data_IF_319002969985
#
_entry.id   IF_319002969985
#
_cell.length_a   1.000
_cell.length_b   1.000
_cell.length_c   1.000
_cell.angle_alpha   90.00
_cell.angle_beta   90.00
_cell.angle_gamma   90.00
#
_symmetry.space_group_name_H-M   'P 1'
#
loop_
_entity.id
_entity.type
_entity.pdbx_description
1 polymer ?
#
# COMPACT_ATOMS: atom_id res chain seq x y z
N UNK A 1 14.19 24.74 49.08
CA UNK A 1 14.93 25.56 48.26
C UNK A 1 14.09 25.49 47.09
N UNK A 2 13.18 25.97 46.63
CA UNK A 2 12.27 26.26 45.28
C UNK A 2 12.96 27.04 44.01
N UNK A 3 13.40 26.07 42.99
CA UNK A 3 13.84 26.56 41.95
C UNK A 3 12.75 27.43 41.21
N UNK A 4 13.31 28.46 40.43
CA UNK A 4 11.63 29.28 40.08
C UNK A 4 11.89 28.98 38.62
N UNK A 5 10.67 29.12 37.78
CA UNK A 5 11.04 28.56 36.37
C UNK A 5 11.82 29.71 35.78
N UNK A 6 12.28 30.85 36.21
CA UNK A 6 12.66 31.84 35.47
C UNK A 6 14.34 31.93 35.57
N UNK A 7 14.76 31.19 36.41
CA UNK A 7 16.52 30.71 36.11
C UNK A 7 16.81 29.85 35.26
N UNK A 8 16.25 28.99 34.44
CA UNK A 8 16.41 27.98 33.43
C UNK A 8 16.59 28.41 32.42
N UNK A 9 16.34 29.72 31.85
CA UNK A 9 16.04 30.57 30.42
C UNK A 9 17.51 31.39 30.02
N UNK A 10 18.63 31.57 31.24
CA UNK A 10 19.53 31.99 30.73
C UNK A 10 20.88 31.20 30.67
N UNK A 11 20.40 30.35 30.07
CA UNK A 11 22.19 29.57 30.30
C UNK A 11 22.21 28.52 28.89
N UNK A 12 21.47 29.51 27.77
CA UNK A 12 21.85 28.80 26.43
C UNK A 12 21.89 30.26 25.54
N UNK A 13 23.24 30.61 25.43
CA UNK A 13 23.52 31.92 24.50
C UNK A 13 25.05 31.20 24.39
N UNK A 14 25.42 30.62 23.73
CA UNK A 14 27.10 31.02 22.81
C UNK A 14 26.96 29.75 21.69
N UNK A 15 26.78 29.86 20.97
CA UNK A 15 27.85 29.32 19.50
C UNK A 15 27.12 27.95 18.64
N UNK A 16 26.78 28.38 17.97
CA UNK A 16 26.29 27.49 16.68
C UNK A 16 26.29 28.69 15.41
N UNK A 17 27.10 28.95 14.84
CA UNK A 17 28.05 29.81 13.73
C UNK A 17 26.74 29.19 12.55
N UNK A 18 26.00 29.04 11.75
CA UNK A 18 25.14 29.24 10.13
C UNK A 18 25.69 28.01 9.95
N UNK A 19 24.87 27.09 9.66
CA UNK A 19 24.60 26.53 8.13
C UNK A 19 22.92 26.80 8.00
N UNK A 20 22.26 27.62 7.56
CA UNK A 20 21.38 27.51 7.15
C UNK A 20 21.11 27.09 5.42
N UNK A 21 20.93 25.84 5.41
CA UNK A 21 20.58 25.51 3.89
C UNK A 21 19.29 25.89 4.12
N UNK A 22 19.08 27.22 3.30
CA UNK A 22 17.69 27.28 2.41
C UNK A 22 16.91 26.86 2.52
N UNK A 23 15.65 25.86 2.67
CA UNK A 23 14.86 25.35 2.12
C UNK A 23 14.18 26.15 1.11
N UNK A 24 13.89 25.28 -0.27
CA UNK A 24 13.20 26.54 -1.34
C UNK A 24 11.99 25.54 -1.06
N UNK A 25 11.20 26.27 -0.81
CA UNK A 25 9.42 25.59 -0.93
C UNK A 25 8.96 26.25 0.41
N UNK A 26 8.18 27.02 0.26
CA UNK A 26 7.29 28.28 0.77
C UNK A 26 6.35 26.61 -0.36
N UNK A 27 5.79 25.75 0.94
CA UNK A 27 4.44 25.17 0.91
C UNK A 27 3.77 26.45 1.10
N UNK A 28 3.21 27.61 1.16
CA UNK A 28 1.84 28.36 1.37
C UNK A 28 1.12 27.23 2.04
N UNK A 29 0.64 27.37 2.92
CA UNK A 29 -0.21 26.83 3.92
C UNK A 29 -0.96 26.97 4.01
N UNK A 30 -2.10 27.05 2.66
CA UNK A 30 -3.48 27.45 2.31
C UNK A 30 -4.32 27.46 3.31
N UNK A 31 -5.13 28.53 4.13
CA UNK A 31 -5.92 28.32 4.83
C UNK A 31 -6.62 27.07 4.92
N UNK A 32 -7.09 26.66 6.67
CA UNK A 32 -7.89 25.55 6.78
C UNK A 32 -9.52 25.04 6.25
N UNK A 33 -9.53 26.59 5.85
CA UNK A 33 -10.94 26.52 4.96
C UNK A 33 -11.17 26.62 3.51
N UNK A 34 -9.41 26.61 2.87
CA UNK A 34 -9.48 26.76 1.71
C UNK A 34 -9.69 25.52 0.67
N UNK A 35 -10.29 25.32 -0.17
CA UNK A 35 -10.38 24.09 -1.46
C UNK A 35 -9.24 24.02 -1.59
N UNK A 36 -8.87 22.69 -1.56
CA UNK A 36 -8.00 21.99 -2.51
C UNK A 36 -8.46 21.68 -4.49
N UNK A 37 -7.38 22.01 -5.19
CA UNK A 37 -7.51 21.93 -6.35
C UNK A 37 -7.19 19.90 -6.52
N UNK A 38 -7.76 19.16 -7.05
CA UNK A 38 -7.48 17.83 -6.78
C UNK A 38 -7.71 17.53 -8.43
N UNK A 39 -6.26 16.44 -8.93
CA UNK A 39 -6.89 16.07 -10.16
C UNK A 39 -6.63 14.35 -9.90
N UNK A 40 -7.28 13.52 -10.93
CA UNK A 40 -7.27 12.30 -10.40
C UNK A 40 -6.80 11.70 -11.64
N UNK A 41 -5.82 10.42 -11.84
CA UNK A 41 -5.37 9.88 -12.72
C UNK A 41 -5.53 8.19 -12.60
N UNK A 42 -6.48 7.68 -13.48
CA UNK A 42 -7.80 6.80 -13.79
C UNK A 42 -8.86 6.83 -13.13
N UNK A 43 -10.00 6.71 -13.84
CA UNK A 43 -11.19 7.60 -12.57
C UNK A 43 -12.29 6.26 -13.25
N UNK A 44 -12.07 5.15 -13.65
CA UNK A 44 -12.82 4.28 -13.59
C UNK A 44 -12.59 3.14 -12.22
N UNK A 45 -13.55 1.95 -11.93
CA UNK A 45 -13.49 1.04 -11.10
C UNK A 45 -13.08 1.67 -10.03
N UNK A 46 -11.90 1.02 -9.36
CA UNK A 46 -11.18 1.43 -7.69
C UNK A 46 -10.92 3.33 -8.06
N UNK A 47 -10.85 3.98 -8.94
CA UNK A 47 -10.62 5.41 -9.22
C UNK A 47 -11.57 6.15 -9.33
N UNK A 48 -12.72 5.87 -9.35
CA UNK A 48 -13.74 6.31 -9.28
C UNK A 48 -14.75 6.38 -7.88
N UNK A 49 -13.81 5.15 -7.18
CA UNK A 49 -13.92 5.50 -5.14
C UNK A 49 -13.27 6.81 -5.21
N UNK A 50 -11.92 6.60 -5.67
CA UNK A 50 -10.82 7.95 -4.97
C UNK A 50 -11.00 8.69 -5.21
N UNK A 51 -11.46 9.58 -6.27
CA UNK A 51 -11.81 10.49 -7.19
C UNK A 51 -12.98 11.18 -6.47
N UNK A 52 -14.37 10.71 -6.27
CA UNK A 52 -15.14 10.77 -5.08
C UNK A 52 -14.58 11.22 -3.53
N UNK A 53 -14.23 10.57 -3.38
CA UNK A 53 -13.46 10.52 -2.04
C UNK A 53 -12.45 11.88 -1.34
N UNK A 54 -11.52 11.68 -2.43
CA UNK A 54 -10.42 12.84 -2.64
C UNK A 54 -11.16 14.32 -3.35
N UNK A 55 -12.52 14.25 -3.83
CA UNK A 55 -12.70 15.66 -4.40
C UNK A 55 -14.30 15.92 -2.84
N UNK A 56 -14.55 15.00 -2.34
CA UNK A 56 -15.57 15.61 -1.16
C UNK A 56 -15.24 16.72 -0.60
N UNK A 57 -15.98 18.01 -0.42
CA UNK A 57 -15.75 19.24 -0.12
C UNK A 57 -14.48 20.26 -1.05
N UNK A 58 -13.97 19.95 -1.63
CA UNK A 58 -12.84 20.21 -2.63
C UNK A 58 -13.16 20.24 -4.10
N UNK A 59 -12.25 20.43 -5.03
CA UNK A 59 -12.55 21.35 -6.35
C UNK A 59 -11.67 19.91 -7.07
N UNK A 60 -12.27 19.36 -7.73
CA UNK A 60 -11.79 17.96 -9.09
C UNK A 60 -11.30 19.77 -10.63
N UNK A 61 -10.31 19.96 -10.67
CA UNK A 61 -9.78 20.56 -11.41
C UNK A 61 -9.38 19.84 -13.26
N UNK A 62 -9.18 18.74 -12.97
CA UNK A 62 -8.96 17.64 -13.92
C UNK A 62 -8.63 16.23 -13.71
N UNK A 63 -8.72 15.61 -14.48
CA UNK A 63 -8.42 13.87 -14.70
C UNK A 63 -7.96 13.77 -15.91
N UNK A 64 -7.62 12.34 -15.93
CA UNK A 64 -6.93 11.19 -16.90
C UNK A 64 -7.55 9.91 -16.62
N UNK A 65 -8.11 9.22 -18.21
CA UNK A 65 -7.98 7.79 -18.40
C UNK A 65 -7.41 7.80 -19.41
N UNK A 66 -6.89 6.63 -19.61
CA UNK A 66 -6.67 5.66 -21.17
C UNK A 66 -7.54 5.01 -22.08
N UNK A 67 -8.61 5.25 -20.81
CA UNK A 67 -9.80 4.60 -21.81
C UNK A 67 -10.63 5.64 -21.58
N UNK A 68 -10.98 6.11 -22.96
CA UNK A 68 -12.23 7.90 -23.48
C UNK A 68 -13.48 7.02 -23.36
N UNK A 69 -13.72 6.12 -23.67
CA UNK A 69 -15.30 5.92 -24.16
C UNK A 69 -15.91 4.65 -22.66
N UNK A 70 -16.62 4.13 -23.00
CA UNK A 70 -17.67 4.17 -21.32
C UNK A 70 -16.66 2.93 -21.22
N UNK A 71 -16.58 2.96 -19.92
CA UNK A 71 -15.90 1.96 -18.97
C UNK A 71 -17.14 1.04 -18.63
N UNK A 72 -16.46 -0.59 -18.55
CA UNK A 72 -17.69 -1.91 -18.25
C UNK A 72 -17.69 -1.74 -16.48
N UNK A 73 -16.45 -0.65 -16.10
CA UNK A 73 -16.90 -0.95 -14.62
C UNK A 73 -17.37 0.39 -14.21
N UNK A 74 -17.80 0.72 -12.74
CA UNK A 74 -18.87 1.68 -12.04
C UNK A 74 -17.44 3.02 -12.69
N UNK A 75 -18.20 4.02 -12.75
CA UNK A 75 -17.34 5.34 -13.34
C UNK A 75 -16.48 5.28 -14.68
N UNK A 76 -15.34 5.89 -14.84
CA UNK A 76 -14.41 6.52 -16.02
C UNK A 76 -14.68 7.75 -16.36
N UNK A 77 -13.66 7.91 -17.30
CA UNK A 77 -13.53 9.10 -18.73
C UNK A 77 -15.12 9.49 -18.57
N UNK A 78 -16.30 8.95 -19.42
CA UNK A 78 -17.29 9.68 -19.59
C UNK A 78 -18.26 10.19 -18.14
N UNK A 79 -18.27 9.21 -17.18
CA UNK A 79 -18.81 9.73 -16.36
C UNK A 79 -18.51 10.92 -15.45
N UNK A 80 -17.07 10.54 -15.48
CA UNK A 80 -16.21 11.53 -15.18
C UNK A 80 -16.40 12.94 -15.65
N UNK A 81 -16.31 12.95 -16.47
CA UNK A 81 -16.74 14.14 -17.75
C UNK A 81 -18.26 14.66 -17.53
N UNK A 82 -19.37 14.06 -17.19
CA UNK A 82 -20.49 14.45 -17.35
C UNK A 82 -20.67 14.67 -15.39
N UNK A 83 -20.30 13.96 -14.25
CA UNK A 83 -19.88 14.57 -13.15
C UNK A 83 -18.97 16.12 -12.64
N UNK A 84 -18.13 15.90 -13.40
CA UNK A 84 -17.42 17.09 -13.31
C UNK A 84 -16.81 18.19 -14.69
N UNK A 85 -17.97 18.74 -15.34
CA UNK A 85 -17.37 19.24 -17.21
C UNK A 85 -16.81 20.00 -16.75
N UNK A 86 -16.69 20.58 -15.59
CA UNK A 86 -15.25 22.03 -15.66
C UNK A 86 -14.28 21.78 -15.86
N UNK A 87 -13.11 20.39 -15.30
CA UNK A 87 -12.90 19.74 -14.86
C UNK A 87 -11.95 19.24 -16.30
N UNK A 88 -11.09 19.87 -16.63
CA UNK A 88 -9.48 19.74 -17.71
C UNK A 88 -9.45 18.15 -17.45
N UNK A 89 -9.64 17.62 -19.19
CA UNK A 89 -9.61 16.23 -19.53
C UNK A 89 -8.47 15.85 -20.12
N UNK A 90 -7.68 14.64 -19.75
CA UNK A 90 -6.59 13.96 -20.26
C UNK A 90 -6.84 12.42 -20.71
N UNK A 91 -6.11 12.17 -21.81
CA UNK A 91 -5.76 10.67 -21.85
C UNK A 91 -4.51 10.54 -21.73
N UNK A 92 -3.25 11.64 -21.35
CA UNK A 92 -1.95 10.71 -20.48
C UNK A 92 -1.67 11.88 -19.86
N UNK A 93 -1.31 11.24 -18.84
CA UNK A 93 -0.97 11.81 -17.12
C UNK A 93 0.33 12.41 -17.52
N UNK A 94 1.10 12.45 -18.35
CA UNK A 94 1.85 13.55 -18.41
C UNK A 94 1.94 15.02 -18.77
N UNK A 95 0.73 14.95 -19.66
CA UNK A 95 0.27 16.09 -20.63
C UNK A 95 -0.69 16.88 -19.42
N UNK A 96 -1.37 15.67 -18.35
CA UNK A 96 -2.13 16.58 -17.30
C UNK A 96 -1.06 17.51 -16.19
N UNK A 97 0.05 16.90 -15.95
CA UNK A 97 0.89 17.13 -14.93
C UNK A 97 1.89 18.29 -15.43
N UNK A 98 1.52 18.47 -17.28
CA UNK A 98 2.58 19.64 -17.87
C UNK A 98 1.71 20.68 -17.96
N UNK A 99 0.37 20.49 -18.14
CA UNK A 99 -0.91 21.81 -18.55
C UNK A 99 -1.72 22.50 -17.47
N UNK A 100 -1.54 21.63 -16.40
CA UNK A 100 -2.38 21.89 -14.62
C UNK A 100 -1.58 22.30 -13.57
N UNK A 101 -1.10 23.36 -13.53
CA UNK A 101 -0.12 24.19 -12.31
C UNK A 101 -0.71 24.42 -11.43
N UNK A 102 -2.08 24.37 -11.83
CA UNK A 102 -2.73 24.73 -10.65
C UNK A 102 -3.15 23.95 -9.39
N UNK A 103 -2.78 22.39 -9.43
CA UNK A 103 -3.42 21.44 -8.98
C UNK A 103 -2.31 21.47 -7.56
N UNK A 104 -3.34 21.15 -6.63
CA UNK A 104 -2.37 20.88 -5.36
C UNK A 104 -2.61 19.55 -5.00
N UNK A 105 -3.09 18.60 -5.58
CA UNK A 105 -2.92 17.06 -4.60
C UNK A 105 -3.44 16.37 -6.05
N UNK A 106 -2.98 15.30 -6.04
CA UNK A 106 -3.48 13.85 -7.44
C UNK A 106 -3.41 12.84 -6.56
N UNK A 107 -4.54 12.19 -7.25
CA UNK A 107 -5.20 10.55 -6.75
C UNK A 107 -4.62 9.66 -7.78
N UNK A 108 -3.82 8.27 -7.85
CA UNK A 108 -3.23 7.52 -8.75
C UNK A 108 -3.96 6.27 -8.10
N UNK A 109 -4.22 5.96 -9.49
CA UNK A 109 -5.49 4.91 -8.91
C UNK A 109 -5.50 3.99 -10.27
N UNK A 110 -4.17 3.77 -10.89
CA UNK A 110 -3.91 3.00 -12.04
C UNK A 110 -3.45 1.02 -11.75
N UNK A 111 -3.13 0.62 -12.69
CA UNK A 111 -2.86 -0.95 -12.41
C UNK A 111 -1.61 -0.47 -11.36
N UNK A 112 -1.05 -1.87 -10.92
CA UNK A 112 0.20 -1.84 -10.25
C UNK A 112 1.59 -1.08 -10.80
N UNK A 113 1.83 -1.63 -11.38
CA UNK A 113 2.66 -1.34 -12.43
C UNK A 113 2.69 -0.22 -12.68
N UNK A 114 1.80 1.04 -13.28
CA UNK A 114 1.74 2.29 -13.30
C UNK A 114 1.79 3.48 -11.85
N UNK A 115 1.59 2.66 -11.11
CA UNK A 115 1.60 3.60 -9.63
C UNK A 115 2.94 4.79 -9.39
N UNK A 116 3.93 4.28 -9.37
CA UNK A 116 5.30 4.79 -9.58
C UNK A 116 5.86 5.56 -9.97
N UNK A 117 5.40 5.63 -11.33
CA UNK A 117 5.86 6.68 -12.15
C UNK A 117 4.95 8.02 -12.08
N UNK A 118 4.00 8.22 -12.41
CA UNK A 118 2.87 9.28 -12.30
C UNK A 118 3.14 10.09 -10.83
N UNK A 119 3.38 9.21 -9.78
CA UNK A 119 3.09 9.37 -8.55
C UNK A 119 4.64 10.14 -8.23
N UNK A 120 5.63 9.88 -9.10
CA UNK A 120 7.01 10.65 -8.42
C UNK A 120 7.33 11.55 -9.66
N UNK A 121 6.81 11.98 -10.60
CA UNK A 121 6.51 12.91 -11.22
C UNK A 121 5.52 14.06 -10.49
N UNK A 122 4.45 13.63 -9.74
CA UNK A 122 3.69 14.49 -9.74
C UNK A 122 4.49 14.89 -8.03
N UNK A 123 5.17 14.24 -7.17
CA UNK A 123 5.70 14.59 -6.13
C UNK A 123 6.78 15.48 -6.83
N UNK A 124 7.64 15.53 -7.70
CA UNK A 124 8.90 16.52 -8.32
C UNK A 124 8.04 17.62 -8.78
N UNK A 125 6.82 17.54 -8.85
CA UNK A 125 5.75 19.11 -9.10
C UNK A 125 5.22 19.72 -7.72
N UNK A 126 5.93 19.56 -6.57
CA UNK A 126 5.47 19.67 -5.41
C UNK A 126 3.85 19.18 -5.26
N UNK A 127 3.26 18.27 -5.82
CA UNK A 127 2.04 18.06 -5.00
C UNK A 127 1.91 16.62 -4.51
N UNK A 128 1.23 17.42 -3.48
CA UNK A 128 0.49 15.72 -2.48
C UNK A 128 -0.14 14.84 -3.59
N UNK A 129 0.24 13.63 -3.05
CA UNK A 129 -0.49 12.73 -3.86
C UNK A 129 -0.90 11.51 -2.96
N UNK A 130 -1.88 10.91 -2.97
CA UNK A 130 -2.73 9.50 -3.04
C UNK A 130 -2.67 8.48 -3.92
N UNK A 131 -1.52 7.59 -3.57
CA UNK A 131 -1.51 6.28 -4.18
C UNK A 131 -2.21 5.27 -4.40
N UNK A 132 -2.74 4.36 -4.70
CA UNK A 132 -3.46 3.19 -4.27
C UNK A 132 -2.37 1.97 -3.97
N UNK A 133 -2.81 1.24 -3.24
CA UNK A 133 -2.08 -0.34 -2.93
C UNK A 133 -2.08 -1.01 -4.11
N UNK A 134 -1.12 -1.53 -4.02
CA UNK A 134 0.40 -1.67 -3.00
C UNK A 134 0.73 -0.19 -3.73
N UNK A 135 1.96 -0.44 -3.09
CA UNK A 135 2.07 1.51 -3.24
C UNK A 135 3.01 1.71 -4.78
N UNK A 136 3.79 0.48 -5.09
CA UNK A 136 4.69 0.27 -6.40
C UNK A 136 4.27 -1.25 -6.39
N UNK A 137 5.02 -1.18 -7.84
CA UNK A 137 5.34 -2.95 -8.20
C UNK A 137 6.83 -3.47 -8.13
N UNK A 138 7.48 -2.46 -7.77
CA UNK A 138 8.80 -3.05 -7.13
C UNK A 138 9.65 -3.01 -6.08
N UNK A 139 10.29 -3.19 -5.07
CA UNK A 139 10.78 -2.98 -3.81
C UNK A 139 11.26 -1.26 -3.80
N UNK A 140 12.14 -1.29 -4.83
CA UNK A 140 13.20 0.03 -4.97
C UNK A 140 12.21 1.14 -5.38
N UNK A 141 11.28 1.05 -6.12
CA UNK A 141 10.04 1.86 -6.42
C UNK A 141 9.86 2.45 -5.49
N UNK A 142 8.92 1.60 -4.27
CA UNK A 142 8.19 1.84 -2.98
C UNK A 142 9.43 2.94 -2.43
N UNK A 143 10.82 2.56 -1.78
CA UNK A 143 11.61 3.12 -1.22
C UNK A 143 12.23 4.37 -1.75
N UNK A 144 12.49 4.33 -3.12
CA UNK A 144 12.19 5.79 -3.61
C UNK A 144 11.20 7.04 -4.08
N UNK A 145 9.89 6.34 -3.61
CA UNK A 145 9.10 7.35 -3.43
C UNK A 145 8.92 7.69 -1.95
N UNK A 146 8.92 7.19 -1.11
CA UNK A 146 9.61 7.15 0.49
C UNK A 146 10.25 8.26 0.33
N UNK A 147 11.88 8.09 0.22
CA UNK A 147 13.05 9.04 0.16
C UNK A 147 12.65 9.95 -0.06
N UNK A 148 12.26 10.38 -1.48
CA UNK A 148 11.96 11.55 -2.38
C UNK A 148 10.50 12.21 -1.89
N UNK A 149 9.44 11.98 -0.95
CA UNK A 149 8.30 12.28 0.00
C UNK A 149 9.05 12.91 0.98
N UNK A 150 10.02 12.91 1.58
CA UNK A 150 10.75 13.03 2.89
C UNK A 150 11.47 13.92 2.19
N UNK A 151 12.39 14.04 1.18
CA UNK A 151 13.45 15.29 0.72
C UNK A 151 12.16 16.56 0.36
N UNK A 152 11.25 16.26 -0.62
CA UNK A 152 10.26 16.95 -1.16
C UNK A 152 9.06 17.76 -0.19
N UNK A 153 9.22 17.21 1.03
CA UNK A 153 8.10 17.53 2.09
C UNK A 153 6.79 17.83 1.80
N UNK A 154 6.00 16.50 0.44
CA UNK A 154 5.04 16.32 0.44
C UNK A 154 4.27 15.71 1.36
N UNK A 155 2.98 15.59 1.51
CA UNK A 155 1.66 15.32 1.92
C UNK A 155 1.56 13.82 1.15
N UNK A 156 1.28 12.80 2.04
CA UNK A 156 1.23 11.50 0.96
C UNK A 156 0.24 10.38 1.59
N UNK A 157 -0.05 9.67 0.41
CA UNK A 157 -1.40 8.32 1.65
C UNK A 157 -0.99 7.36 0.92
N UNK A 158 -1.15 5.92 0.64
CA UNK A 158 -1.42 5.23 0.57
C UNK A 158 -3.12 4.84 0.60
N UNK A 159 -3.60 3.96 -0.95
CA UNK A 159 -5.10 3.73 -0.66
C UNK A 159 -5.24 2.62 0.20
N UNK A 160 -5.53 2.20 1.33
CA UNK A 160 -5.22 1.28 2.13
C UNK A 160 -6.28 1.67 3.14
N UNK A 161 -7.88 2.19 2.75
CA UNK A 161 -8.57 2.18 3.67
C UNK A 161 -9.51 1.64 4.79
N UNK A 162 -8.84 0.53 4.90
CA UNK A 162 -9.37 -0.41 5.97
C UNK A 162 -8.45 0.58 7.51
N UNK A 163 -7.10 0.72 7.43
CA UNK A 163 -6.57 1.52 8.70
C UNK A 163 -7.54 2.39 9.21
N UNK A 164 -8.01 3.07 8.56
CA UNK A 164 -9.07 4.25 9.11
C UNK A 164 -10.16 4.16 10.01
N UNK A 165 -10.57 2.54 9.76
CA UNK A 165 -11.44 2.25 9.87
C UNK A 165 -12.10 1.73 11.41
N UNK A 166 -12.80 1.96 12.59
CA UNK A 166 -12.71 1.89 13.87
C UNK A 166 -12.44 0.19 14.29
N UNK A 167 -13.12 -0.82 13.29
CA UNK A 167 -12.75 -2.13 14.02
C UNK A 167 -11.16 -2.43 14.02
N UNK A 168 -10.35 -1.74 13.09
CA UNK A 168 -9.28 -2.03 13.11
C UNK A 168 -8.34 -1.09 13.85
N UNK A 169 -8.92 -0.13 14.10
CA UNK A 169 -8.05 0.86 15.55
C UNK A 169 -8.52 0.37 16.37
N UNK A 170 -9.27 -0.25 17.14
CA UNK A 170 -9.89 -1.03 17.94
C UNK A 170 -8.98 -2.47 17.98
N UNK A 171 -8.87 -3.20 16.69
CA UNK A 171 -7.48 -3.77 17.08
C UNK A 171 -6.41 -3.64 17.73
N UNK A 172 -5.98 -2.63 17.17
CA UNK A 172 -4.45 -2.41 17.40
C UNK A 172 -4.57 -2.00 19.21
N UNK A 173 -5.58 -0.95 19.43
CA UNK A 173 -5.61 -0.50 20.90
C UNK A 173 -5.67 -1.77 21.20
N UNK A 174 -5.98 -2.66 21.49
CA UNK A 174 -6.73 -3.68 21.89
C UNK A 174 -5.43 -4.90 22.42
N UNK A 175 -4.70 -4.60 21.18
CA UNK A 175 -3.40 -5.81 21.75
C UNK A 175 -2.73 -4.73 22.10
N UNK A 176 -1.87 -3.85 21.58
CA UNK A 176 -1.15 -3.08 22.64
C UNK A 176 -1.34 -2.45 23.66
N UNK A 177 -2.48 -2.47 24.41
CA UNK A 177 -3.15 -2.88 25.29
C UNK A 177 -3.08 -3.46 26.71
N UNK A 178 -2.39 -4.66 25.83
CA UNK A 178 -1.80 -6.13 26.44
C UNK A 178 -3.28 -6.71 26.64
N UNK A 179 -4.59 -7.01 26.18
CA UNK A 179 -5.02 -7.76 26.37
C UNK A 179 -4.79 -9.44 26.00
N UNK A 180 -3.78 -9.66 25.16
CA UNK A 180 -3.54 -11.25 24.63
C UNK A 180 -2.30 -11.37 25.41
N UNK A 181 -1.62 -10.23 26.18
CA UNK A 181 -0.54 -10.73 26.02
C UNK A 181 0.87 -10.06 24.99
N UNK A 182 2.03 -10.47 24.74
CA UNK A 182 2.72 -10.62 23.87
C UNK A 182 2.38 -11.63 22.83
N UNK A 183 3.03 -10.96 22.13
CA UNK A 183 2.58 -11.76 20.54
C UNK A 183 3.77 -13.17 20.35
N UNK A 184 2.94 -14.22 20.31
CA UNK A 184 4.03 -15.39 19.61
C UNK A 184 4.25 -15.69 18.43
N UNK A 185 2.82 -15.73 17.43
CA UNK A 185 3.25 -15.66 15.66
C UNK A 185 1.97 -15.16 15.31
N UNK A 186 2.09 -14.53 14.16
CA UNK A 186 0.90 -14.26 13.35
C UNK A 186 0.53 -14.99 12.62
N UNK A 187 -0.36 -14.70 11.67
CA UNK A 187 -0.90 -15.59 10.62
C UNK A 187 -1.84 -14.38 9.34
N UNK A 188 -1.61 -14.57 8.56
CA UNK A 188 -2.26 -14.09 7.59
C UNK A 188 -3.14 -14.88 6.41
N UNK A 189 -4.47 -14.50 5.98
CA UNK A 189 -4.77 -15.28 4.50
C UNK A 189 -5.93 -14.32 3.61
N UNK A 190 -6.02 -14.82 2.78
CA UNK A 190 -7.15 -14.41 1.67
C UNK A 190 -7.25 -15.86 0.92
N UNK A 191 -8.60 -15.89 1.23
CA UNK A 191 -9.86 -16.88 -0.20
C UNK A 191 -9.00 -16.33 -1.75
N UNK A 192 -8.58 -15.22 -1.94
CA UNK A 192 -8.69 -14.81 -3.63
C UNK A 192 -7.61 -15.85 -3.77
N UNK A 193 -7.15 -15.69 -5.31
CA UNK A 193 -6.20 -16.34 -5.78
C UNK A 193 -6.08 -15.55 -7.35
N UNK A 194 -5.63 -14.19 -7.26
CA UNK A 194 -4.93 -13.71 -8.30
C UNK A 194 -4.22 -14.33 -9.25
N UNK A 195 -4.34 -15.27 -10.07
CA UNK A 195 -3.39 -16.05 -10.96
C UNK A 195 -3.79 -15.49 -12.39
N UNK A 196 -2.75 -15.70 -13.62
CA UNK A 196 -3.10 -16.00 -14.69
C UNK A 196 -3.32 -17.21 -15.71
N UNK A 197 -3.37 -17.49 -16.82
CA UNK A 197 -3.34 -18.89 -17.39
C UNK A 197 -2.33 -19.38 -17.34
N UNK A 198 -2.30 -20.82 -17.28
CA UNK A 198 -1.29 -21.69 -17.03
C UNK A 198 -0.26 -21.81 -18.15
N UNK A 199 -0.76 -21.26 -19.77
CA UNK A 199 -0.17 -21.69 -20.46
C UNK A 199 0.68 -20.04 -21.03
N UNK A 200 0.70 -19.15 -20.18
CA UNK A 200 1.59 -17.55 -20.32
C UNK A 200 0.23 -17.27 -21.41
N UNK A 201 0.95 -16.39 -22.09
CA UNK A 201 0.31 -15.20 -22.65
C UNK A 201 -0.27 -15.89 -24.05
N UNK A 202 -1.39 -15.41 -24.75
CA UNK A 202 -2.20 -16.12 -26.64
C UNK A 202 -0.92 -15.64 -27.05
N UNK A 203 -0.82 -16.36 -28.50
CA UNK A 203 0.15 -16.02 -29.36
C UNK A 203 -0.84 -15.01 -30.38
N UNK A 204 -2.04 -15.18 -30.01
CA UNK A 204 -2.59 -13.54 -31.17
C UNK A 204 -2.43 -12.40 -30.35
N UNK A 205 -2.92 -11.53 -31.63
CA UNK A 205 -3.07 -9.97 -30.88
C UNK A 205 -4.76 -9.66 -31.31
N UNK A 206 -5.24 -9.18 -30.71
CA UNK A 206 -6.48 -8.33 -30.88
C UNK A 206 -6.78 -7.02 -31.12
N UNK A 207 -7.97 -6.65 -31.77
CA UNK A 207 -8.02 -5.26 -32.27
C UNK A 207 -7.85 -4.28 -30.90
N UNK A 208 -7.26 -3.37 -30.39
CA UNK A 208 -7.12 -2.18 -29.71
C UNK A 208 -8.51 -1.31 -29.63
N UNK A 209 -9.80 -1.74 -28.70
CA UNK A 209 -11.00 -1.24 -28.43
C UNK A 209 -10.75 0.54 -28.45
N UNK A 210 -11.64 0.97 -29.44
CA UNK A 210 -11.92 2.11 -29.65
C UNK A 210 -11.77 2.85 -28.40
N UNK A 211 -11.00 4.19 -28.31
CA UNK A 211 -10.82 4.84 -26.84
C UNK A 211 -9.83 4.31 -26.12
N UNK A 212 -9.16 3.36 -26.50
CA UNK A 212 -8.36 2.50 -25.15
C UNK A 212 -6.94 2.99 -26.23
N UNK A 213 -6.05 3.99 -25.44
CA UNK A 213 -4.73 3.96 -25.68
C UNK A 213 -4.41 2.89 -25.00
N UNK A 214 -3.40 2.26 -25.51
CA UNK A 214 -2.93 0.42 -25.01
C UNK A 214 -1.35 1.32 -24.50
N UNK A 215 -0.92 1.95 -25.53
CA UNK A 215 0.96 2.53 -25.12
C UNK A 215 0.57 2.77 -24.08
N UNK A 216 -0.11 4.03 -23.44
CA UNK A 216 -0.21 4.34 -22.73
C UNK A 216 -1.01 3.21 -21.28
N UNK A 217 -1.54 2.78 -21.23
CA UNK A 217 -1.91 1.54 -20.66
C UNK A 217 -0.49 0.73 -20.27
N UNK A 218 -0.09 -0.02 -20.94
CA UNK A 218 1.00 -0.49 -20.83
C UNK A 218 2.52 -0.02 -19.84
N UNK A 219 2.42 1.35 -20.30
CA UNK A 219 3.47 2.44 -19.56
C UNK A 219 4.52 1.81 -19.72
N UNK A 220 5.34 1.72 -18.23
CA UNK A 220 6.54 1.09 -17.95
C UNK A 220 7.17 -0.39 -18.03
N UNK A 221 5.56 -1.19 -18.43
CA UNK A 221 5.77 -2.50 -18.35
C UNK A 221 6.25 -2.92 -19.99
N UNK A 222 6.63 -3.98 -19.90
CA UNK A 222 7.57 -4.29 -21.48
C UNK A 222 6.23 -4.21 -22.57
N UNK A 223 6.78 -3.76 -23.50
CA UNK A 223 5.47 -4.26 -24.92
C UNK A 223 5.22 -5.51 -25.04
N UNK A 224 4.00 -5.22 -25.02
CA UNK A 224 2.58 -6.59 -25.28
C UNK A 224 1.50 -6.15 -26.20
N UNK A 225 1.46 -7.33 -27.26
CA UNK A 225 0.02 -7.13 -28.16
C UNK A 225 -1.16 -7.14 -27.26
N UNK A 226 -1.80 -6.39 -27.48
CA UNK A 226 -3.61 -6.29 -27.11
C UNK A 226 -4.06 -7.80 -26.79
N UNK A 227 -4.68 -7.79 -26.20
CA UNK A 227 -5.38 -9.21 -25.87
C UNK A 227 -6.85 -9.31 -25.20
N UNK A 228 -7.86 -9.26 -25.69
CA UNK A 228 -9.13 -8.78 -24.97
C UNK A 228 -9.45 -9.73 -23.74
N UNK A 229 -9.94 -9.11 -23.20
CA UNK A 229 -10.57 -9.44 -21.77
C UNK A 229 -9.05 -10.74 -21.07
N UNK A 230 -7.47 -10.36 -21.99
CA UNK A 230 -6.60 -11.32 -20.81
C UNK A 230 -6.18 -10.04 -19.74
N UNK A 231 -5.91 -9.01 -20.23
CA UNK A 231 -5.37 -8.29 -19.37
C UNK A 231 -6.59 -7.12 -18.69
N UNK A 232 -7.13 -6.76 -18.79
CA UNK A 232 -7.95 -5.52 -18.53
C UNK A 232 -9.70 -6.73 -18.45
N UNK A 233 -10.42 -5.81 -17.63
CA UNK A 233 -10.11 -4.92 -16.40
C UNK A 233 -9.54 -5.19 -15.27
N UNK A 234 -9.35 -6.04 -14.79
CA UNK A 234 -9.07 -6.75 -13.74
C UNK A 234 -7.87 -7.68 -13.58
N UNK A 235 -7.82 -8.68 -14.42
CA UNK A 235 -7.37 -9.84 -14.59
C UNK A 235 -5.33 -9.32 -14.96
N UNK A 236 -4.72 -7.97 -14.95
CA UNK A 236 -3.77 -7.69 -14.93
C UNK A 236 -3.02 -8.15 -13.75
N UNK A 237 -3.99 -8.62 -12.75
CA UNK A 237 -3.15 -8.92 -11.51
C UNK A 237 -2.76 -9.67 -11.34
N UNK A 238 -3.29 -11.23 -12.30
CA UNK A 238 -2.34 -12.43 -12.34
C UNK A 238 -1.06 -12.33 -13.16
N UNK A 239 -0.69 -11.33 -14.04
CA UNK A 239 0.45 -11.00 -14.81
C UNK A 239 1.30 -9.83 -13.83
N UNK A 240 2.99 -10.71 -14.16
CA UNK A 240 3.94 -10.35 -13.70
C UNK A 240 4.30 -9.18 -13.80
N UNK A 241 4.25 -9.03 -15.04
CA UNK A 241 4.32 -7.84 -15.73
C UNK A 241 3.47 -6.42 -15.41
N UNK A 242 2.01 -6.77 -14.84
CA UNK A 242 1.21 -5.84 -14.70
C UNK A 242 0.83 -5.29 -13.06
N UNK A 243 0.69 -6.41 -12.14
CA UNK A 243 0.45 -6.85 -11.13
C UNK A 243 1.17 -7.45 -10.42
N UNK A 244 0.99 -7.58 -9.16
CA UNK A 244 1.32 -8.04 -7.75
C UNK A 244 0.81 -9.44 -7.16
N UNK A 245 0.25 -9.90 -7.76
CA UNK A 245 -0.89 -11.20 -7.11
C UNK A 245 -1.61 -11.00 -6.55
N UNK A 246 -2.36 -12.20 -5.56
CA UNK A 246 -3.10 -11.61 -4.30
C UNK A 246 -2.21 -11.56 -3.33
N UNK A 247 -0.73 -11.75 -2.94
CA UNK A 247 0.11 -11.24 -1.97
C UNK A 247 -0.06 -9.66 -2.27
N UNK A 248 0.23 -8.71 -3.11
CA UNK A 248 0.18 -7.56 -3.63
C UNK A 248 -1.05 -6.99 -3.55
N UNK A 249 -2.56 -7.69 -3.99
CA UNK A 249 -3.54 -7.45 -3.69
C UNK A 249 -4.21 -7.05 -2.49
N UNK A 250 -4.14 -8.03 -2.29
CA UNK A 250 -4.63 -8.88 -0.15
C UNK A 250 -3.56 -8.82 0.96
N UNK A 251 -2.51 -9.47 0.76
CA UNK A 251 -1.50 -9.20 1.39
C UNK A 251 -1.26 -7.97 2.01
N UNK A 252 -1.46 -6.70 1.11
CA UNK A 252 -1.12 -5.37 1.76
C UNK A 252 -2.27 -4.86 2.75
N UNK A 253 -3.54 -5.12 2.72
CA UNK A 253 -4.66 -5.15 3.61
C UNK A 253 -4.33 -6.08 5.13
N UNK A 254 -3.80 -7.13 4.83
CA UNK A 254 -3.93 -8.59 5.49
C UNK A 254 -2.50 -8.13 6.74
N UNK A 255 -0.99 -8.00 5.88
CA UNK A 255 -0.06 -7.23 6.66
C UNK A 255 -0.35 -6.62 7.49
N UNK A 256 -1.00 -5.28 7.07
CA UNK A 256 -1.08 -3.76 8.00
C UNK A 256 -1.59 -4.15 9.39
N UNK A 257 -2.83 -4.68 9.62
CA UNK A 257 -3.08 -4.74 11.28
C UNK A 257 -1.85 -5.49 11.76
N UNK A 258 -0.90 -6.28 11.46
CA UNK A 258 0.20 -6.91 12.26
C UNK A 258 0.95 -5.56 12.39
N UNK A 259 1.67 -4.66 11.22
CA UNK A 259 2.51 -3.58 11.45
C UNK A 259 2.10 -2.84 11.79
N UNK A 260 1.11 -2.03 11.98
CA UNK A 260 0.07 -1.12 12.70
C UNK A 260 0.09 -1.40 14.68
N UNK A 261 -0.48 -2.83 14.60
CA UNK A 261 -0.45 -3.30 16.00
C UNK A 261 1.44 -3.26 16.37
N UNK A 262 2.24 -4.22 15.59
CA UNK A 262 3.07 -4.36 16.52
C UNK A 262 4.43 -3.79 15.98
N UNK A 263 4.27 -2.85 15.28
CA UNK A 263 5.46 -1.51 14.75
C UNK A 263 6.84 -2.49 14.57
N UNK A 264 6.49 -3.36 13.60
CA UNK A 264 7.63 -4.14 12.44
C UNK A 264 7.97 -3.80 11.97
N UNK A 265 9.47 -3.62 11.95
CA UNK A 265 10.14 -3.15 10.11
C UNK A 265 10.26 -4.20 9.03
N UNK A 266 10.29 -3.99 7.87
CA UNK A 266 10.79 -5.22 7.29
C UNK A 266 10.80 -6.86 7.09
N UNK A 267 10.72 -7.94 6.31
CA UNK A 267 11.24 -8.67 7.39
C UNK A 267 13.06 -9.14 7.55
N UNK A 268 13.51 -9.72 8.08
CA UNK A 268 14.71 -10.37 8.08
C UNK A 268 15.05 -11.63 7.19
N UNK A 269 14.05 -12.47 6.77
CA UNK A 269 13.85 -13.62 6.04
C UNK A 269 12.74 -13.54 5.17
N UNK A 270 12.49 -14.27 4.32
CA UNK A 270 11.20 -14.91 3.47
C UNK A 270 11.35 -16.44 3.07
N UNK A 271 11.19 -17.09 2.74
CA UNK A 271 10.46 -18.43 2.52
C UNK A 271 9.44 -19.07 1.94
N UNK A 272 9.14 -18.98 0.69
CA UNK A 272 7.67 -19.48 -0.13
C UNK A 272 7.80 -21.30 0.15
N UNK A 273 6.60 -21.81 0.24
CA UNK A 273 6.62 -23.53 0.45
C UNK A 273 5.89 -23.90 -0.79
N UNK A 274 5.59 -22.98 -1.41
CA UNK A 274 4.38 -23.38 -2.91
C UNK A 274 5.52 -23.80 -4.07
N UNK A 275 5.01 -23.71 -5.06
CA UNK A 275 5.61 -23.78 -6.24
C UNK A 275 5.95 -22.83 -6.83
N UNK A 276 7.00 -22.99 -7.76
CA UNK A 276 7.15 -21.25 -8.79
C UNK A 276 6.16 -21.06 -9.71
N UNK A 277 6.02 -19.45 -9.74
CA UNK A 277 5.24 -19.52 -10.72
C UNK A 277 5.82 -19.56 -12.25
N UNK A 278 4.56 -19.68 -13.58
CA UNK A 278 5.46 -19.73 -14.68
C UNK A 278 6.04 -17.86 -15.16
N UNK A 279 6.81 -18.22 -16.07
CA UNK A 279 7.59 -16.76 -16.30
C UNK A 279 6.69 -15.55 -16.35
N UNK A 280 5.37 -15.62 -16.53
CA UNK A 280 4.32 -14.53 -17.43
C UNK A 280 3.48 -14.41 -16.13
N UNK A 281 3.19 -15.37 -15.45
CA UNK A 281 2.20 -15.22 -14.30
C UNK A 281 2.06 -15.70 -13.17
N UNK A 282 1.01 -15.19 -12.31
CA UNK A 282 1.02 -15.77 -10.62
C UNK A 282 0.37 -16.90 -10.77
N UNK A 283 1.07 -17.65 -9.46
CA UNK A 283 -0.06 -18.59 -9.36
C UNK A 283 -1.03 -18.67 -8.48
N UNK A 284 -2.11 -19.31 -8.20
CA UNK A 284 -3.24 -19.53 -7.68
C UNK A 284 -3.55 -19.74 -5.78
N UNK A 285 -2.26 -19.89 -5.23
CA UNK A 285 -1.83 -19.90 -4.09
C UNK A 285 -0.86 -20.16 -3.40
N UNK A 286 -0.45 -19.56 -2.23
CA UNK A 286 0.98 -19.42 -1.96
C UNK A 286 0.87 -19.77 -0.55
N UNK A 287 1.73 -20.36 0.25
CA UNK A 287 2.33 -20.49 1.73
C UNK A 287 3.36 -19.80 1.57
N UNK A 288 3.57 -18.82 2.34
CA UNK A 288 5.00 -18.04 2.64
C UNK A 288 5.00 -17.98 3.98
N UNK A 289 6.44 -17.87 4.69
CA UNK A 289 6.84 -17.77 6.17
C UNK A 289 7.45 -16.31 6.14
N UNK A 290 7.25 -15.78 6.77
CA UNK A 290 8.00 -14.27 7.00
C UNK A 290 9.09 -14.88 8.56
N UNK A 291 10.34 -13.74 8.94
CA UNK A 291 10.90 -13.52 10.18
C UNK A 291 11.18 -12.40 10.25
N UNK A 292 10.54 -11.73 10.96
CA UNK A 292 10.46 -10.38 11.56
C UNK A 292 11.26 -10.34 12.91
N UNK A 293 11.95 -9.24 13.38
CA UNK A 293 12.58 -8.92 14.27
C UNK A 293 11.62 -8.48 15.15
N UNK A 294 12.01 -8.98 16.68
CA UNK A 294 10.58 -8.62 17.72
C UNK A 294 10.72 -7.51 18.26
N UNK A 295 9.93 -7.09 18.87
CA UNK A 295 9.60 -5.83 19.60
C UNK A 295 9.13 -5.52 20.94
N UNK A 296 8.60 -4.38 21.53
CA UNK A 296 8.31 -4.83 22.91
C UNK A 296 6.57 -5.58 22.99
N UNK A 297 5.97 -5.80 21.92
CA UNK A 297 4.99 -6.18 21.85
C UNK A 297 5.12 -7.83 21.18
N UNK A 298 6.34 -8.10 21.34
CA UNK A 298 6.35 -10.25 21.23
C UNK A 298 7.22 -10.55 21.99
N UNK A 299 6.89 -11.81 22.23
CA UNK A 299 7.93 -12.86 22.99
C UNK A 299 8.96 -13.11 22.85
N UNK A 300 9.93 -12.60 22.08
CA UNK A 300 11.47 -12.98 21.22
C UNK A 300 11.57 -12.10 20.74
N UNK A 301 13.12 -12.67 20.41
CA UNK A 301 13.94 -11.47 19.33
C UNK A 301 13.38 -11.92 17.91
N UNK A 302 12.34 -13.06 17.27
CA UNK A 302 12.03 -13.09 16.45
C UNK A 302 10.34 -13.36 16.71
N UNK A 303 9.85 -12.73 15.27
CA UNK A 303 7.96 -13.14 15.21
C UNK A 303 8.13 -13.58 13.81
N UNK A 304 7.88 -15.11 13.96
CA UNK A 304 7.22 -15.68 12.80
C UNK A 304 5.78 -15.19 12.46
N UNK A 305 5.79 -14.85 11.38
CA UNK A 305 4.26 -14.85 10.50
C UNK A 305 3.91 -15.39 8.82
N UNK A 306 2.79 -16.19 8.94
CA UNK A 306 3.26 -17.23 7.97
C UNK A 306 1.58 -16.78 7.04
N UNK A 307 2.06 -16.37 5.66
CA UNK A 307 0.79 -15.62 4.97
C UNK A 307 0.14 -17.02 4.06
N UNK A 308 -1.10 -17.10 4.22
CA UNK A 308 -1.52 -18.53 2.70
C UNK A 308 -2.81 -17.22 2.27
N UNK A 309 -2.44 -17.67 0.57
CA UNK A 309 -3.55 -17.58 -0.30
C UNK A 309 -4.39 -18.41 -1.18
N UNK A 310 -5.30 -18.25 -1.56
CA UNK A 310 -5.86 -19.17 -2.70
C UNK A 310 -6.35 -20.75 -2.06
N UNK A 311 -5.38 -21.30 -3.17
CA UNK A 311 -5.68 -22.71 -2.90
C UNK A 311 -4.82 -23.07 -1.35
N UNK A 312 -3.96 -22.29 -1.17
CA UNK A 312 -3.06 -22.68 0.29
C UNK A 312 -4.42 -22.83 1.42
N UNK A 313 -5.41 -22.02 1.57
CA UNK A 313 -6.61 -21.70 2.30
C UNK A 313 -5.92 -21.64 3.28
N UNK A 314 -7.03 -21.32 4.74
CA UNK A 314 -6.93 -20.94 5.86
C UNK A 314 -5.52 -21.26 6.85
N UNK A 315 -5.22 -20.72 7.90
CA UNK A 315 -4.52 -21.70 9.09
C UNK A 315 -5.22 -22.59 9.43
N UNK A 316 -4.46 -23.44 10.25
CA UNK A 316 -5.18 -24.44 10.48
C UNK A 316 -5.95 -23.60 12.08
N UNK A 317 -6.24 -24.63 12.68
CA UNK A 317 -7.05 -23.99 14.29
C UNK A 317 -6.42 -24.17 15.31
N UNK A 318 -5.47 -26.25 15.01
CA UNK A 318 -4.02 -26.03 15.84
C UNK A 318 -3.17 -25.28 15.96
N UNK A 319 -3.03 -23.88 15.48
CA UNK A 319 -1.94 -23.42 15.00
C UNK A 319 -2.25 -22.72 16.69
N UNK A 320 -3.45 -22.01 17.75
CA UNK A 320 -3.58 -22.02 18.94
C UNK A 320 -4.65 -22.81 19.47
N UNK A 321 -4.15 -23.04 20.90
CA UNK A 321 -5.00 -23.92 21.74
C UNK A 321 -6.50 -22.64 22.41
N UNK A 322 -6.39 -21.19 22.05
CA UNK A 322 -7.44 -20.16 22.48
C UNK A 322 -8.63 -20.88 21.09
N UNK A 323 -8.10 -21.28 20.24
CA UNK A 323 -9.31 -21.19 19.19
C UNK A 323 -9.81 -22.31 19.24
N UNK A 324 -11.56 -22.10 19.16
CA UNK A 324 -12.44 -23.41 19.35
C UNK A 324 -12.12 -24.42 17.65
N UNK A 325 -12.49 -25.80 18.50
CA UNK A 325 -12.03 -26.52 17.08
C UNK A 325 -13.18 -26.52 15.91
N UNK A 326 -14.32 -25.90 16.09
CA UNK A 326 -15.78 -25.58 15.06
C UNK A 326 -15.60 -24.15 14.66
N UNK A 327 -14.41 -23.49 15.42
CA UNK A 327 -14.23 -21.76 14.44
C UNK A 327 -14.76 -21.89 12.89
N UNK A 328 -15.28 -21.16 12.65
CA UNK A 328 -14.87 -20.99 11.05
C UNK A 328 -14.04 -19.62 10.85
N UNK A 329 -13.37 -19.37 10.65
CA UNK A 329 -12.16 -17.67 9.93
C UNK A 329 -13.24 -17.58 8.97
N UNK A 330 -12.99 -15.90 9.14
CA UNK A 330 -13.45 -15.32 7.92
C UNK A 330 -13.15 -15.39 6.62
N UNK A 331 -13.24 -15.11 5.83
CA UNK A 331 -12.72 -15.73 4.24
C UNK A 331 -11.06 -14.58 4.27
N UNK A 332 -11.24 -13.67 4.85
CA UNK A 332 -9.15 -12.92 4.87
C UNK A 332 -9.28 -12.58 6.13
N UNK A 333 -8.30 -12.13 6.66
CA UNK A 333 -8.29 -11.71 7.76
C UNK A 333 -6.72 -12.07 8.32
N UNK A 334 -6.31 -11.46 9.37
CA UNK A 334 -4.83 -11.56 10.63
C UNK A 334 -5.21 -12.22 11.17
N UNK A 335 -4.77 -13.37 12.41
CA UNK A 335 -4.79 -13.76 13.68
C UNK A 335 -3.67 -13.56 14.05
N UNK A 336 -3.33 -12.88 15.62
CA UNK A 336 -2.75 -12.91 16.34
C UNK A 336 -2.66 -14.21 17.47
N UNK A 337 -1.68 -14.69 17.95
CA UNK A 337 -1.60 -15.70 18.83
C UNK A 337 -0.81 -14.75 19.74
N UNK A 338 -1.11 -14.79 20.87
CA UNK A 338 -0.54 -14.29 22.15
C UNK A 338 -0.37 -15.14 23.15
N UNK A 339 0.06 -14.41 24.40
CA UNK A 339 0.43 -15.51 25.70
C UNK A 339 -0.54 -15.77 26.21
N UNK A 340 -1.93 -14.84 26.67
CA UNK A 340 -3.23 -15.17 26.96
C UNK A 340 -4.35 -15.45 26.46
N UNK A 341 -4.55 -15.52 24.55
CA UNK A 341 -5.49 -15.44 24.17
C UNK A 341 -4.58 -15.23 22.80
N UNK A 342 -6.21 -15.37 21.92
CA UNK A 342 -5.94 -15.07 20.30
C UNK A 342 -6.79 -14.13 19.95
N UNK A 343 -6.63 -12.89 18.83
CA UNK A 343 -7.18 -12.03 17.98
C UNK A 343 -7.58 -12.65 16.71
N UNK A 344 -8.53 -12.92 16.04
CA UNK A 344 -9.03 -12.78 14.50
C UNK A 344 -9.50 -11.30 14.21
N UNK A 345 -8.67 -10.75 13.68
CA UNK A 345 -8.65 -9.74 12.63
C UNK A 345 -9.45 -10.04 10.90
N UNK A 346 -10.95 -10.06 11.25
CA UNK A 346 -11.19 -9.88 9.76
C UNK A 346 -11.01 -8.75 8.62
N UNK A 347 -10.80 -9.11 7.37
CA UNK A 347 -10.55 -7.54 6.60
C UNK A 347 -12.29 -6.62 6.55
N UNK A 348 -11.97 -5.51 6.59
CA UNK A 348 -12.90 -4.65 6.96
C UNK A 348 -13.61 -5.03 7.97
N UNK A 349 -13.53 -5.77 8.94
CA UNK A 349 -14.11 -5.88 10.55
C UNK A 349 -13.76 -5.51 11.90
N UNK A 350 -14.00 -5.89 12.24
CA UNK A 350 -12.84 -5.39 13.85
C UNK A 350 -12.61 -6.86 14.30
N UNK A 351 -11.84 -6.73 15.99
CA UNK A 351 -11.65 -8.27 16.22
C UNK A 351 -12.59 -9.02 16.68
N UNK A 352 -12.18 -10.27 16.75
CA UNK A 352 -12.84 -11.44 17.67
C UNK A 352 -11.56 -12.31 18.20
N UNK A 353 -11.85 -11.85 19.69
CA UNK A 353 -11.04 -12.42 20.91
C UNK A 353 -11.34 -13.38 21.24
N UNK A 354 -10.52 -14.31 21.55
CA UNK A 354 -10.33 -15.71 21.93
C UNK A 354 -9.41 -15.86 23.11
N UNK A 355 -10.01 -16.54 24.54
CA UNK A 355 -11.11 -17.24 24.64
C UNK A 355 -12.03 -16.39 25.24
N UNK A 356 -13.72 -17.02 24.59
CA UNK A 356 -14.39 -15.97 25.05
C UNK A 356 -14.29 -15.67 26.52
N UNK A 357 -15.01 -14.15 26.90
CA UNK A 357 -14.69 -14.15 28.45
C UNK A 357 -13.44 -13.07 28.76
N UNK A 358 -12.56 -12.84 27.37
CA UNK A 358 -11.33 -12.35 27.88
C UNK A 358 -11.72 -10.68 27.77
N UNK A 359 -12.41 -9.93 27.42
CA UNK A 359 -12.92 -9.12 27.40
C UNK A 359 -13.91 -8.60 28.43
N UNK A 360 -14.25 -9.56 29.38
CA UNK A 360 -14.95 -9.26 30.75
C UNK A 360 -14.27 -8.52 31.71
N UNK A 361 -14.64 -7.35 32.25
CA UNK A 361 -14.08 -6.10 33.14
C UNK A 361 -13.11 -5.50 32.29
N UNK A 362 -12.64 -5.41 30.87
CA UNK A 362 -12.07 -4.63 29.72
C UNK A 362 -12.95 -3.19 29.91
N UNK A 363 -11.73 -2.15 29.97
CA UNK A 363 -11.63 -0.99 29.46
C UNK A 363 -11.91 -0.66 28.17
N UNK A 364 -13.36 -0.83 27.57
CA UNK A 364 -12.71 -0.44 26.42
C UNK A 364 -12.37 0.67 25.68
N UNK A 365 -11.62 0.88 24.90
CA UNK A 365 -10.91 1.60 24.36
C UNK A 365 -11.65 2.91 23.02
N UNK A 366 -11.76 3.92 23.58
CA UNK A 366 -12.81 4.79 22.90
C UNK A 366 -12.09 5.53 21.44
N UNK A 367 -12.54 4.80 19.79
CA UNK A 367 -12.09 4.80 19.09
C UNK A 367 -12.78 6.27 18.19
N UNK A 368 -12.45 6.88 17.67
CA UNK A 368 -13.19 8.00 16.86
C UNK A 368 -12.83 7.78 15.44
N UNK A 369 -13.79 8.32 15.05
CA UNK A 369 -14.12 8.07 13.56
C UNK A 369 -13.29 8.69 12.46
N UNK A 370 -12.47 8.51 11.95
CA UNK A 370 -11.50 9.30 10.91
C UNK A 370 -11.47 8.70 9.43
N UNK A 371 -11.83 9.45 8.44
CA UNK A 371 -12.12 9.17 7.23
C UNK A 371 -10.83 9.37 6.62
N UNK A 372 -10.78 7.82 5.92
CA UNK A 372 -9.18 7.94 5.19
C UNK A 372 -8.68 9.17 4.27
N UNK A 373 -10.06 10.13 3.63
CA UNK A 373 -9.68 10.94 2.51
C UNK A 373 -9.21 11.88 3.31
N UNK A 374 -9.87 11.96 4.32
CA UNK A 374 -10.18 13.48 5.68
C UNK A 374 -8.72 13.46 6.18
N UNK A 375 -7.64 12.28 6.54
CA UNK A 375 -6.78 12.19 6.49
C UNK A 375 -5.64 12.33 6.01
N UNK A 376 -5.62 12.53 5.13
CA UNK A 376 -4.77 13.08 3.64
C UNK A 376 -4.88 14.16 3.45
N UNK A 377 -6.27 14.61 3.32
CA UNK A 377 -6.46 16.38 3.53
C UNK A 377 -6.34 17.32 4.77
N UNK A 378 -6.15 16.57 5.89
CA UNK A 378 -5.34 17.25 7.04
C UNK A 378 -4.25 16.83 7.11
N UNK A 379 -3.65 16.37 6.52
CA UNK A 379 -2.10 16.01 6.47
C UNK A 379 -1.27 17.33 5.43
N UNK A 380 -2.09 17.67 4.39
CA UNK A 380 -2.02 18.29 3.21
C UNK A 380 -2.19 20.12 4.08
N UNK A 381 -3.45 20.35 5.28
CA UNK A 381 -3.31 21.70 5.82
C UNK A 381 -2.49 21.48 6.88
N UNK A 382 -2.22 20.43 7.58
CA UNK A 382 -1.31 20.44 8.67
C UNK A 382 0.03 20.40 8.89
N UNK A 383 0.64 19.61 7.84
CA UNK A 383 2.09 18.99 7.38
C UNK A 383 2.35 18.05 8.16
N UNK A 384 1.24 17.50 8.76
CA UNK A 384 1.47 16.05 9.95
C UNK A 384 1.84 14.43 8.90
N UNK A 385 1.66 13.96 9.46
CA UNK A 385 1.87 12.47 8.69
C UNK A 385 0.60 12.14 8.54
N UNK A 386 -0.18 11.80 7.12
CA UNK A 386 -0.95 10.93 6.83
C UNK A 386 -0.92 9.39 7.80
N UNK A 387 -2.32 8.95 8.09
CA UNK A 387 -2.19 7.65 8.49
C UNK A 387 -1.93 6.21 7.79
N UNK A 388 -1.37 6.87 6.69
CA UNK A 388 -0.81 5.65 5.58
C UNK A 388 -0.08 6.63 4.77
N UNK A 389 0.77 7.27 5.32
CA UNK A 389 2.12 8.51 4.64
C UNK A 389 2.69 7.15 3.94
N UNK A 390 3.70 7.29 3.07
CA UNK A 390 5.00 7.05 2.30
C UNK A 390 5.98 6.26 3.45
N UNK A 391 6.24 6.57 4.74
CA UNK A 391 6.94 6.14 5.85
C UNK A 391 6.69 5.18 6.23
N UNK A 392 4.78 4.96 6.28
CA UNK A 392 4.47 3.61 6.96
C UNK A 392 4.10 2.75 5.86
N UNK A 393 3.59 2.67 4.39
CA UNK A 393 3.04 2.54 3.33
C UNK A 393 4.65 1.71 2.77
N UNK A 394 5.11 2.32 2.56
CA UNK A 394 6.89 1.93 1.72
C UNK A 394 7.42 1.04 2.30
N UNK A 395 7.53 0.70 3.94
CA UNK A 395 8.10 -0.50 4.38
C UNK A 395 7.01 -1.79 4.23
N UNK A 396 5.82 -1.28 4.50
CA UNK A 396 4.85 -2.44 4.55
C UNK A 396 4.92 -2.95 2.75
N UNK A 397 4.93 -2.25 1.75
CA UNK A 397 4.74 -2.82 0.74
C UNK A 397 6.26 -3.33 0.48
N UNK A 398 7.37 -3.07 0.74
CA UNK A 398 8.04 -3.76 0.77
C UNK A 398 8.33 -4.88 1.21
N UNK A 399 7.54 -5.27 2.60
CA UNK A 399 7.27 -6.54 3.32
C UNK A 399 6.79 -7.62 2.53
N UNK A 400 5.21 -7.13 1.63
CA UNK A 400 4.62 -8.03 0.64
C UNK A 400 5.49 -8.48 -0.80
N UNK A 401 6.18 -7.54 -1.37
CA UNK A 401 6.73 -7.75 -2.52
C UNK A 401 7.83 -8.45 -1.77
N UNK A 402 8.57 -8.49 -0.92
CA UNK A 402 9.58 -9.61 -0.66
C UNK A 402 9.03 -11.27 -0.78
N UNK A 403 7.83 -11.66 -0.50
CA UNK A 403 6.85 -12.57 -0.28
C UNK A 403 6.86 -12.95 -2.31
N UNK A 404 6.62 -11.77 -3.22
CA UNK A 404 6.21 -11.72 -4.55
C UNK A 404 7.77 -12.38 -5.18
N UNK A 405 8.83 -11.80 -4.52
CA UNK A 405 10.19 -12.20 -5.06
C UNK A 405 10.60 -14.31 -4.48
N UNK A 406 10.10 -14.01 -3.37
CA UNK A 406 10.50 -15.35 -2.84
C UNK A 406 9.89 -16.20 -3.13
N UNK A 407 8.48 -16.61 -3.79
CA UNK A 407 7.84 -17.06 -4.69
C UNK A 407 8.36 -18.19 -5.75
N UNK A 408 9.47 -17.27 -6.59
CA UNK A 408 10.24 -17.66 -7.37
C UNK A 408 11.86 -18.55 -7.08
N UNK A 409 11.87 -18.41 -5.99
CA UNK A 409 13.03 -19.52 -5.50
C UNK A 409 12.16 -20.45 -4.14
N UNK A 410 11.64 -21.52 -4.88
CA UNK A 410 10.85 -22.33 -3.70
C UNK A 410 11.72 -23.18 -2.84
N UNK A 411 10.98 -23.31 -1.61
CA UNK A 411 11.64 -23.72 -0.20
C UNK A 411 13.05 -23.00 -0.25
N UNK A 412 13.77 -22.13 -0.82
CA UNK A 412 15.12 -21.35 -0.41
C UNK A 412 14.74 -20.07 0.72
N UNK A 413 15.01 -20.08 2.10
CA UNK A 413 15.24 -18.92 2.54
C UNK A 413 15.97 -17.65 2.40
N UNK A 414 15.29 -17.07 1.66
CA UNK A 414 16.10 -15.61 1.68
C UNK A 414 15.95 -14.57 2.43
N UNK A 415 17.59 -14.65 3.12
CA UNK A 415 17.71 -13.72 3.59
C UNK A 415 18.12 -12.00 3.27
N UNK A 416 17.01 -11.19 4.09
CA UNK A 416 16.69 -9.83 3.55
C UNK A 416 17.86 -8.60 4.34
N UNK A 417 18.29 -7.61 3.48
CA UNK A 417 18.98 -6.87 4.19
C UNK A 417 18.46 -5.16 3.91
N UNK A 418 17.30 -4.72 4.74
CA UNK A 418 16.22 -4.02 4.11
C UNK A 418 16.80 -2.38 4.12
N UNK A 419 17.96 -2.58 4.83
CA UNK A 419 19.25 -1.18 4.62
C UNK A 419 19.47 -0.87 3.50
N UNK A 420 19.99 -2.13 2.92
CA UNK A 420 21.47 -2.28 1.75
C UNK A 420 19.75 -2.58 0.70
N UNK A 421 18.88 -2.73 0.47
CA UNK A 421 17.86 -3.01 -0.37
C UNK A 421 18.33 -4.25 -0.99
N UNK A 422 18.31 -5.70 -0.74
CA UNK A 422 19.21 -6.35 -1.09
C UNK A 422 19.10 -7.93 -0.39
N UNK A 423 18.76 -9.12 -1.42
CA UNK A 423 18.97 -10.42 -0.60
C UNK A 423 20.74 -10.72 0.09
N UNK A 424 21.04 -11.13 1.09
CA UNK A 424 22.55 -11.15 1.19
C UNK A 424 22.81 -12.62 0.83
N UNK A 425 22.00 -13.47 0.69
CA UNK A 425 22.35 -15.32 0.40
C UNK A 425 22.29 -15.67 -1.12
N UNK A 426 21.39 -14.75 -1.96
CA UNK A 426 20.86 -14.67 -3.12
C UNK A 426 21.20 -14.02 -4.08
N UNK A 427 21.89 -13.58 -4.67
CA UNK A 427 22.15 -12.74 -6.44
C UNK A 427 21.18 -12.71 -6.87
N UNK A 428 20.36 -13.84 -8.03
CA UNK A 428 19.06 -13.91 -8.21
C UNK A 428 18.62 -13.34 -7.81
N UNK A 429 17.96 -13.29 -6.54
CA UNK A 429 16.96 -13.10 -6.39
C UNK A 429 17.10 -11.17 -6.19
N UNK A 430 18.09 -10.85 -6.12
CA UNK A 430 18.55 -9.25 -6.52
C UNK A 430 17.90 -8.58 -7.53
N UNK A 431 17.50 -9.34 -8.75
CA UNK A 431 17.19 -8.86 -10.02
C UNK A 431 15.60 -8.55 -9.59
N UNK A 432 15.16 -9.09 -9.17
CA UNK A 432 13.72 -8.72 -9.10
C UNK A 432 13.27 -7.20 -8.10
N UNK A 433 14.28 -7.24 -7.06
CA UNK A 433 14.19 -5.88 -6.51
C UNK A 433 13.76 -4.07 -7.21
N UNK A 434 14.57 -4.36 -8.41
CA UNK A 434 13.64 -3.30 -9.25
C UNK A 434 13.50 -3.66 -10.89
N UNK A 435 12.86 -3.26 -12.07
CA UNK A 435 12.59 -3.55 -13.09
C UNK A 435 13.19 -2.73 -13.99
N UNK A 436 13.54 -2.70 -14.41
CA UNK A 436 13.77 -2.00 -15.57
C UNK A 436 12.87 -1.57 -16.54
N UNK A 437 12.42 0.04 -16.72
CA UNK A 437 11.37 0.59 -17.66
C UNK A 437 11.17 0.42 -19.14
N UNK A 438 10.24 0.34 -20.09
CA UNK A 438 10.20 0.53 -21.23
C UNK A 438 10.94 1.59 -21.69
N UNK A 439 11.55 1.44 -22.97
CA UNK A 439 12.31 2.63 -23.23
C UNK A 439 11.43 3.82 -23.61
N UNK A 440 11.89 5.22 -23.29
CA UNK A 440 10.25 5.87 -23.25
C UNK A 440 9.97 6.63 -21.94
N UNK A 441 9.58 5.37 -21.18
CA UNK A 441 9.05 5.73 -20.31
C UNK A 441 9.76 5.78 -18.77
N UNK A 442 10.97 5.88 -19.28
CA UNK A 442 12.59 6.03 -18.00
C UNK A 442 11.88 7.28 -17.23
N UNK A 443 11.76 7.13 -16.15
CA UNK A 443 12.12 8.41 -15.23
C UNK A 443 13.16 8.10 -14.06
N UNK A 444 14.23 9.21 -13.98
CA UNK A 444 15.12 8.95 -13.20
C UNK A 444 15.31 8.63 -11.85
N UNK A 445 15.45 7.83 -11.28
CA UNK A 445 15.08 7.13 -10.02
C UNK A 445 14.85 5.70 -9.46
N UNK A 446 13.65 5.73 -10.48
CA UNK A 446 13.06 4.48 -10.17
C UNK A 446 14.00 3.24 -11.47
#
# INVERSE_FOLDING_TARGET
MTISRRSLIKSITATSAGLTFGFPGILSAKSPNEKLNIASIAVGGRGWSDVNGASQGHNLVAFCDVMTEASTRKGGYIEAAKQWPKARRYQDWRKLLDESKDIDAITISTPDHMHAAPTLAAMRLGKHVFTQKPLTHTIHESRTLMLEARRLGVATQMGIQNQSTVGHRMTVALIRGGLIGKIKQAYGWSNKGWAGPKEGRPSKSDEIPKGLDWDLWQGVAPERPYADKIYQPMNWRGWLDFGSGTLGDMGIHIFEPMVSTLGVAPPMSVRSLGAAPNPETWQPGNTIEYEFAGTEYTTGDVLPYVWRDGKAGKPPLSTSSYLPADLKLPKQGTLFVGEKGAVVHSHGGGPIIFPNGLLDGHDMPQIERRGHFESWHEAIQSGQPACASFDFSAPLTETVLLGNIAVRFPNEKLEWDSQALKFTNNQQANSFVRSEHRKGWDIEGL
#
